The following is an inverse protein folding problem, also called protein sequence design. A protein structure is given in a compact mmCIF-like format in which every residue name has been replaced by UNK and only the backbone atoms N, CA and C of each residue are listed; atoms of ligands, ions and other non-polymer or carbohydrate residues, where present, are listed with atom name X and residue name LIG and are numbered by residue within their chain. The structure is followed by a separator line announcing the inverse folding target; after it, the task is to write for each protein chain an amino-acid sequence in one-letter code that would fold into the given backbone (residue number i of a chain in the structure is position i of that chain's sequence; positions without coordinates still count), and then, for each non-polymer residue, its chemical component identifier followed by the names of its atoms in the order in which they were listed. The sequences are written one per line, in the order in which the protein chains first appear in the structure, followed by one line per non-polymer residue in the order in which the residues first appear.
data_IF_027399953674
#
_entry.id   IF_027399953674
#
_cell.length_a   1.000
_cell.length_b   1.000
_cell.length_c   1.000
_cell.angle_alpha   90.00
_cell.angle_beta   90.00
_cell.angle_gamma   90.00
#
_symmetry.space_group_name_H-M   'P 1'
#
loop_
_entity.id
_entity.type
_entity.pdbx_description
1 polymer ?
#
# COMPACT_ATOMS: atom_id res chain seq x y z
N UNK A 1 17.08 7.29 -34.18
CA UNK A 1 15.64 6.37 -33.77
C UNK A 1 15.96 5.01 -33.43
N UNK A 2 15.79 4.83 -31.95
CA UNK A 2 15.90 3.51 -31.12
C UNK A 2 15.07 2.45 -31.11
N UNK A 3 15.62 1.25 -32.22
CA UNK A 3 14.66 0.03 -32.42
C UNK A 3 14.78 -1.28 -31.13
N UNK A 4 15.59 -0.86 -29.95
CA UNK A 4 15.71 -2.08 -29.08
C UNK A 4 14.23 -2.70 -28.44
N UNK A 5 13.36 -1.51 -28.42
CA UNK A 5 12.17 -1.86 -27.99
C UNK A 5 11.59 -3.00 -28.88
N UNK A 6 11.50 -2.97 -30.28
CA UNK A 6 10.30 -3.90 -30.96
C UNK A 6 11.61 -4.94 -31.20
N UNK A 7 12.92 -5.12 -30.88
CA UNK A 7 13.71 -6.37 -30.87
C UNK A 7 13.50 -7.43 -29.66
N UNK A 8 12.68 -6.25 -28.81
CA UNK A 8 12.74 -7.51 -27.22
C UNK A 8 11.32 -7.99 -26.99
N UNK A 9 10.49 -7.55 -28.03
CA UNK A 9 8.93 -8.34 -27.97
C UNK A 9 9.15 -9.66 -28.05
N UNK A 10 9.64 -10.40 -29.00
CA UNK A 10 9.82 -11.78 -29.14
C UNK A 10 10.26 -12.78 -27.65
N UNK A 11 11.60 -12.01 -27.35
CA UNK A 11 11.53 -12.58 -25.95
C UNK A 11 10.98 -12.07 -24.66
N UNK A 12 10.34 -10.89 -24.80
CA UNK A 12 9.28 -10.60 -23.66
C UNK A 12 8.07 -11.83 -23.77
N UNK A 13 7.89 -12.19 -25.13
CA UNK A 13 6.78 -13.00 -25.07
C UNK A 13 7.07 -14.53 -24.83
N UNK A 14 8.09 -14.80 -24.94
CA UNK A 14 9.05 -16.07 -24.48
C UNK A 14 9.03 -16.33 -23.05
N UNK A 15 9.64 -15.17 -22.78
CA UNK A 15 9.55 -15.00 -20.97
C UNK A 15 8.32 -15.27 -20.59
N UNK A 16 7.28 -14.72 -21.06
CA UNK A 16 5.66 -14.96 -20.60
C UNK A 16 5.28 -15.96 -20.81
N UNK A 17 5.61 -16.91 -21.44
CA UNK A 17 5.18 -18.55 -21.69
C UNK A 17 6.10 -19.20 -20.69
N UNK A 18 7.32 -18.77 -20.36
CA UNK A 18 7.92 -19.57 -19.25
C UNK A 18 7.36 -19.37 -17.79
N UNK A 19 6.90 -18.32 -17.64
CA UNK A 19 6.38 -17.99 -16.20
C UNK A 19 4.69 -18.12 -16.32
N UNK A 20 4.32 -18.89 -17.14
CA UNK A 20 3.14 -20.24 -17.29
C UNK A 20 2.24 -19.52 -18.26
N UNK A 21 2.47 -18.79 -19.10
CA UNK A 21 2.14 -18.51 -20.43
C UNK A 21 0.60 -17.25 -19.66
N UNK A 22 -0.05 -16.20 -20.95
CA UNK A 22 -0.96 -15.51 -20.78
C UNK A 22 -2.13 -15.55 -20.04
N UNK A 23 -3.19 -16.46 -20.20
CA UNK A 23 -4.17 -16.80 -19.47
C UNK A 23 -3.78 -17.15 -17.92
N UNK A 24 -2.33 -17.54 -17.03
CA UNK A 24 -2.12 -17.42 -16.09
C UNK A 24 -2.23 -16.15 -15.35
N UNK A 25 -1.04 -15.49 -16.41
CA UNK A 25 -0.17 -14.19 -15.67
C UNK A 25 -1.88 -13.26 -15.53
N UNK A 26 -2.71 -13.30 -16.82
CA UNK A 26 -3.78 -12.41 -16.57
C UNK A 26 -5.14 -12.95 -15.39
N UNK A 27 -5.22 -14.31 -15.39
CA UNK A 27 -5.80 -14.40 -14.02
C UNK A 27 -5.14 -14.27 -12.62
N UNK A 28 -3.68 -14.50 -12.56
CA UNK A 28 -2.86 -13.88 -11.30
C UNK A 28 -3.32 -12.76 -11.22
N UNK A 29 -2.89 -11.73 -12.12
CA UNK A 29 -2.85 -10.19 -11.75
C UNK A 29 -4.40 -9.90 -11.88
N UNK A 30 -5.34 -10.61 -11.88
CA UNK A 30 -6.98 -10.08 -11.79
C UNK A 30 -7.29 -10.44 -10.51
N UNK A 31 -6.73 -11.43 -9.88
CA UNK A 31 -7.42 -12.73 -8.75
C UNK A 31 -6.59 -11.46 -7.44
N UNK A 32 -5.26 -11.06 -7.96
CA UNK A 32 -4.82 -10.48 -6.94
C UNK A 32 -4.91 -8.81 -6.81
N UNK A 33 -5.25 -7.96 -8.30
CA UNK A 33 -6.13 -6.54 -8.12
C UNK A 33 -6.96 -6.68 -7.40
N UNK A 34 -8.26 -7.59 -7.33
CA UNK A 34 -9.65 -7.95 -7.26
C UNK A 34 -8.91 -8.13 -5.59
N UNK A 35 -8.94 -9.38 -4.93
CA UNK A 35 -8.63 -9.48 -3.60
C UNK A 35 -7.52 -8.53 -2.53
N UNK A 36 -6.82 -7.67 -3.38
CA UNK A 36 -5.27 -7.12 -2.91
C UNK A 36 -6.33 -6.39 -2.62
N UNK A 37 -7.04 -5.04 -3.58
CA UNK A 37 -8.07 -4.01 -3.42
C UNK A 37 -9.06 -4.37 -2.01
N UNK A 38 -9.69 -5.58 -2.50
CA UNK A 38 -10.81 -5.36 -1.23
C UNK A 38 -9.81 -5.45 0.08
N UNK A 39 -8.81 -5.72 0.05
CA UNK A 39 -8.01 -5.72 1.29
C UNK A 39 -7.55 -4.60 1.68
N UNK A 40 -7.18 -3.81 0.71
CA UNK A 40 -7.71 -2.34 1.07
C UNK A 40 -8.18 -1.51 1.45
N UNK A 41 -9.74 -1.82 0.96
CA UNK A 41 -10.78 -1.19 1.25
C UNK A 41 -11.22 -1.48 2.83
N UNK A 42 -11.24 -2.91 3.18
CA UNK A 42 -10.73 -3.31 4.52
C UNK A 42 -10.14 -2.45 5.46
N UNK A 43 -8.84 -2.19 4.88
CA UNK A 43 -7.84 -1.78 5.72
C UNK A 43 -8.33 -0.18 5.86
N UNK A 44 -9.26 0.63 4.99
CA UNK A 44 -9.53 2.12 5.37
C UNK A 44 -11.14 1.89 5.54
N UNK A 45 -11.50 1.03 5.57
CA UNK A 45 -12.95 1.29 6.19
C UNK A 45 -13.97 1.88 5.12
N UNK A 46 -13.27 1.46 3.52
CA UNK A 46 -14.23 1.70 2.43
C UNK A 46 -14.60 1.17 1.62
N UNK A 47 -14.64 1.35 -0.18
CA UNK A 47 -14.97 0.34 -0.72
C UNK A 47 -14.09 0.66 -2.28
N UNK A 48 -14.39 -0.42 -3.20
CA UNK A 48 -13.74 -0.43 -4.62
C UNK A 48 -14.89 -0.13 -5.10
N UNK A 49 -13.95 0.75 -6.40
CA UNK A 49 -15.06 1.62 -7.46
C UNK A 49 -16.14 0.72 -8.49
N UNK A 50 -15.34 -0.44 -8.86
CA UNK A 50 -15.51 -1.36 -9.84
C UNK A 50 -16.02 -2.85 -9.52
N UNK A 51 -17.24 -3.30 -10.48
CA UNK A 51 -17.48 -4.40 -10.12
C UNK A 51 -15.75 -5.61 -10.70
N UNK A 52 -16.45 -6.17 -10.09
CA UNK A 52 -15.26 -7.63 -10.34
C UNK A 52 -14.89 -8.06 -11.29
N UNK A 53 -15.92 -7.97 -12.74
CA UNK A 53 -15.60 -8.17 -13.78
C UNK A 53 -14.95 -6.97 -14.84
N UNK A 54 -14.99 -5.94 -14.24
CA UNK A 54 -14.20 -4.62 -14.67
C UNK A 54 -13.14 -4.63 -14.42
N UNK A 55 -12.77 -5.29 -13.89
CA UNK A 55 -11.03 -5.17 -12.53
C UNK A 55 -10.37 -5.89 -13.75
N UNK A 56 -9.60 -5.38 -14.94
CA UNK A 56 -7.90 -6.59 -14.97
C UNK A 56 -7.14 -6.47 -14.50
N UNK A 57 -5.77 -6.28 -14.56
CA UNK A 57 -4.79 -5.81 -13.26
C UNK A 57 -4.48 -4.98 -12.33
N UNK A 58 -5.52 -3.75 -12.84
CA UNK A 58 -5.73 -2.66 -11.94
C UNK A 58 -7.25 -2.34 -11.23
N UNK A 59 -7.11 -1.81 -10.25
CA UNK A 59 -8.15 -1.60 -9.04
C UNK A 59 -8.22 -0.21 -8.27
N UNK A 60 -8.92 0.33 -8.22
CA UNK A 60 -9.46 1.66 -7.85
C UNK A 60 -10.30 1.59 -6.39
N UNK A 61 -8.98 2.09 -5.72
CA UNK A 61 -9.70 1.75 -3.64
C UNK A 61 -10.29 3.55 -3.47
N UNK A 62 -11.23 3.75 -2.96
CA UNK A 62 -11.62 4.85 -2.12
C UNK A 62 -10.90 4.98 -0.75
N UNK A 63 -10.19 6.41 -1.01
CA UNK A 63 -9.38 6.95 0.53
C UNK A 63 -10.49 7.29 1.49
N UNK A 64 -9.37 7.30 2.33
CA UNK A 64 -10.94 6.98 4.22
C UNK A 64 -10.24 9.44 4.25
N UNK A 65 -10.36 9.80 3.26
CA UNK A 65 -10.65 11.74 3.42
C UNK A 65 -11.65 12.05 3.99
N UNK A 66 -11.29 12.74 5.11
CA UNK A 66 -12.58 13.36 5.59
C UNK A 66 -13.15 14.46 5.16
N UNK A 67 -12.04 15.27 4.53
CA UNK A 67 -12.25 16.79 3.68
C UNK A 67 -11.98 16.87 2.38
N UNK A 68 -12.79 15.48 1.40
CA UNK A 68 -12.53 15.10 0.09
C UNK A 68 -12.78 16.44 -1.21
N UNK A 69 -13.27 17.73 -0.28
CA UNK A 69 -13.22 19.16 -0.96
C UNK A 69 -12.64 20.11 -0.55
N UNK A 70 -11.21 19.82 0.06
CA UNK A 70 -10.54 21.08 0.31
C UNK A 70 -10.09 21.34 -1.04
N UNK A 71 -9.97 22.30 -0.70
CA UNK A 71 -9.27 23.00 -2.29
C UNK A 71 -7.89 23.57 -2.54
N UNK A 72 -7.07 22.89 -1.42
CA UNK A 72 -5.80 22.06 -1.33
C UNK A 72 -5.59 20.58 -1.74
N UNK A 73 -6.15 20.44 -1.76
CA UNK A 73 -6.31 18.62 -2.13
C UNK A 73 -6.78 19.03 -3.17
N UNK A 74 -5.68 18.45 -4.31
CA UNK A 74 -5.61 18.37 -5.77
C UNK A 74 -4.64 17.38 -6.35
N UNK A 75 -4.71 16.97 -7.61
CA UNK A 75 -4.15 15.70 -7.70
C UNK A 75 -2.17 16.04 -8.03
N UNK A 76 -1.98 17.37 -7.80
CA UNK A 76 -0.47 17.95 -7.83
C UNK A 76 -0.02 17.41 -6.36
N UNK A 77 -1.07 17.85 -5.04
CA UNK A 77 -0.95 17.72 -3.60
C UNK A 77 -0.40 16.19 -3.49
N UNK A 78 -1.26 15.73 -3.98
CA UNK A 78 -1.32 13.88 -4.17
C UNK A 78 0.17 13.37 -4.66
N UNK A 79 0.39 14.14 -5.58
CA UNK A 79 2.34 13.61 -6.13
C UNK A 79 2.99 14.19 -5.77
N UNK A 80 2.89 15.60 -5.16
CA UNK A 80 3.87 15.80 -4.46
C UNK A 80 4.23 15.48 -2.71
N UNK A 81 3.13 15.25 -1.82
CA UNK A 81 2.67 14.29 -1.22
C UNK A 81 3.64 13.16 -0.38
N UNK A 82 3.24 12.22 -1.91
CA UNK A 82 3.93 10.66 -2.16
C UNK A 82 5.45 10.67 -2.39
N UNK A 83 5.37 11.92 -3.20
CA UNK A 83 7.52 12.18 -3.87
C UNK A 83 7.98 12.48 -3.03
N UNK A 84 7.44 13.23 -2.05
CA UNK A 84 8.50 14.16 -1.19
C UNK A 84 8.43 13.71 0.35
N UNK A 85 7.29 13.29 0.99
CA UNK A 85 7.10 13.49 2.73
C UNK A 85 7.20 12.02 2.84
N UNK A 86 6.21 11.10 1.99
CA UNK A 86 5.80 9.86 2.15
C UNK A 86 6.46 8.49 0.53
N UNK A 87 7.63 8.44 0.27
CA UNK A 87 8.39 8.07 -0.71
C UNK A 87 8.89 6.92 -0.92
N UNK A 88 8.13 6.02 -0.06
CA UNK A 88 8.43 4.34 -0.31
C UNK A 88 7.78 3.61 -1.77
N UNK A 89 6.26 4.43 -1.78
CA UNK A 89 5.61 3.90 -3.08
C UNK A 89 4.98 5.00 -3.75
N UNK A 90 4.27 4.65 -4.89
CA UNK A 90 3.46 5.82 -5.79
C UNK A 90 2.60 5.10 -6.14
N UNK A 91 1.47 5.24 -6.24
CA UNK A 91 -0.18 5.22 -6.53
C UNK A 91 -0.90 6.40 -7.22
N UNK A 92 -1.49 5.90 -8.41
CA UNK A 92 -2.33 7.52 -8.75
C UNK A 92 -3.07 7.97 -7.91
N UNK A 93 -3.49 9.00 -7.33
CA UNK A 93 -4.35 9.13 -6.89
C UNK A 93 -5.70 10.14 -7.55
N UNK A 94 -6.66 10.35 -7.59
CA UNK A 94 -7.71 11.08 -8.42
C UNK A 94 -8.84 11.45 -7.52
N UNK A 95 -10.18 12.31 -8.19
CA UNK A 95 -11.40 12.44 -7.39
C UNK A 95 -12.06 11.78 -8.61
N UNK A 96 -13.21 11.49 -7.92
CA UNK A 96 -14.48 10.94 -8.63
C UNK A 96 -15.54 11.13 -7.78
N UNK A 97 -16.70 11.56 -8.28
CA UNK A 97 -17.65 11.83 -7.37
C UNK A 97 -17.94 12.52 -6.11
N UNK A 98 -16.77 13.14 -5.97
CA UNK A 98 -16.86 14.12 -4.73
C UNK A 98 -16.03 12.78 -3.76
N UNK A 99 -14.96 12.11 -4.16
CA UNK A 99 -14.44 11.21 -3.65
C UNK A 99 -13.16 11.08 -3.80
N UNK A 100 -12.11 10.51 -3.02
CA UNK A 100 -10.60 10.39 -3.75
C UNK A 100 -10.49 8.61 -3.71
N UNK A 101 -9.99 8.43 -5.00
CA UNK A 101 -9.46 6.83 -4.66
C UNK A 101 -7.97 6.68 -5.22
N UNK A 102 -7.28 5.92 -4.97
CA UNK A 102 -6.18 5.51 -5.69
C UNK A 102 -6.02 4.14 -6.22
N UNK A 103 -5.80 4.19 -7.61
CA UNK A 103 -5.42 3.20 -8.70
C UNK A 103 -3.97 2.31 -8.47
N UNK A 104 -4.06 1.16 -7.70
CA UNK A 104 -3.10 0.45 -7.84
C UNK A 104 -3.04 -0.70 -8.79
N UNK A 105 -1.81 -1.40 -8.85
CA UNK A 105 -1.92 -2.29 -10.15
C UNK A 105 -0.76 -3.37 -9.71
N UNK A 106 -1.83 -4.61 -9.68
CA UNK A 106 -1.28 -6.03 -9.77
C UNK A 106 -0.27 -6.15 -10.77
N UNK A 107 0.94 -7.02 -10.71
CA UNK A 107 1.58 -7.64 -11.48
C UNK A 107 2.35 -9.00 -11.25
N UNK A 108 2.56 -9.74 -12.11
CA UNK A 108 3.44 -11.08 -11.45
C UNK A 108 4.09 -11.29 -9.99
N UNK A 109 5.32 -10.34 -10.03
CA UNK A 109 6.06 -9.93 -8.92
C UNK A 109 5.45 -9.47 -7.87
N UNK A 110 4.26 -9.37 -7.55
CA UNK A 110 3.34 -8.78 -6.50
C UNK A 110 2.86 -9.86 -5.81
N UNK A 111 2.35 -9.54 -4.57
CA UNK A 111 1.72 -10.38 -3.92
C UNK A 111 0.81 -9.86 -2.61
N UNK A 112 -0.36 -10.07 -1.64
CA UNK A 112 -0.47 -9.66 -1.07
C UNK A 112 -0.26 -8.69 -0.06
N UNK A 113 0.70 -9.10 0.61
CA UNK A 113 1.68 -8.28 1.63
C UNK A 113 2.18 -6.31 0.68
N UNK A 114 2.21 -6.54 -0.21
CA UNK A 114 2.79 -5.33 -1.51
C UNK A 114 1.47 -4.27 -1.01
N UNK A 115 0.16 -5.10 -1.29
CA UNK A 115 -1.44 -4.62 -1.16
C UNK A 115 -1.84 -3.89 0.08
N UNK A 116 -1.14 -4.58 1.04
CA UNK A 116 -1.30 -4.24 2.85
C UNK A 116 -0.11 -3.31 2.96
N UNK A 117 1.03 -3.02 2.43
CA UNK A 117 1.68 -2.17 2.36
C UNK A 117 1.84 -0.91 2.18
N UNK A 118 0.94 -1.18 0.44
CA UNK A 118 0.40 0.31 0.01
C UNK A 118 -0.80 0.81 0.62
N UNK A 119 -1.62 -0.32 1.60
CA UNK A 119 -2.75 0.54 2.47
C UNK A 119 -1.84 1.04 3.76
N UNK A 120 -1.36 0.34 4.19
CA UNK A 120 -0.55 1.46 5.37
C UNK A 120 -0.04 2.51 4.80
N UNK A 121 0.55 2.72 3.91
CA UNK A 121 1.15 3.85 3.13
C UNK A 121 0.12 5.15 3.32
N UNK A 122 -1.05 4.76 2.46
CA UNK A 122 -1.67 5.63 2.58
C UNK A 122 -2.62 6.16 3.38
N UNK A 123 -3.15 4.95 4.37
CA UNK A 123 -4.00 5.37 5.69
C UNK A 123 -2.54 6.45 6.52
N UNK A 124 -1.36 6.39 6.50
CA UNK A 124 -0.56 7.30 7.09
C UNK A 124 -0.23 8.54 6.63
N UNK A 125 -0.50 9.14 5.41
CA UNK A 125 -0.98 10.33 4.33
C UNK A 125 -2.36 10.37 5.18
N UNK A 126 -3.39 9.45 4.77
CA UNK A 126 -5.20 10.28 5.16
C UNK A 126 -5.16 10.28 6.68
N UNK A 127 -4.38 9.95 7.73
CA UNK A 127 -4.23 10.02 8.84
C UNK A 127 -4.10 11.37 9.22
N UNK A 128 -2.54 11.75 8.83
CA UNK A 128 -1.75 12.99 8.86
C UNK A 128 -3.14 14.13 8.16
N UNK A 129 -3.61 14.03 6.82
CA UNK A 129 -4.28 14.57 6.36
C UNK A 129 -5.83 15.06 7.57
N UNK A 130 -6.33 13.88 7.91
CA UNK A 130 -7.48 14.41 8.82
C UNK A 130 -7.09 14.67 10.43
N UNK A 131 -6.18 15.01 11.05
CA UNK A 131 -5.64 15.42 12.38
C UNK A 131 -5.59 13.94 13.32
N UNK A 132 -5.27 13.01 12.84
CA UNK A 132 -4.87 11.85 13.82
C UNK A 132 -3.59 11.28 13.92
N UNK A 133 -3.39 11.40 15.07
CA UNK A 133 -1.79 11.19 15.46
C UNK A 133 -1.35 9.45 14.60
N UNK A 134 -0.18 9.65 14.69
CA UNK A 134 0.46 8.64 13.84
C UNK A 134 0.05 7.15 14.02
N UNK A 135 -0.38 6.68 13.43
CA UNK A 135 -0.41 5.29 14.17
C UNK A 135 1.34 4.56 14.01
N UNK A 136 1.95 4.60 15.14
CA UNK A 136 3.23 3.81 15.34
C UNK A 136 2.83 2.24 14.61
N UNK A 137 3.23 2.34 13.71
CA UNK A 137 3.75 0.69 12.87
C UNK A 137 4.08 0.06 13.43
N UNK A 138 5.49 0.42 14.63
CA UNK A 138 6.28 -0.26 15.03
C UNK A 138 5.94 -1.01 16.48
N UNK A 139 4.50 -0.89 16.69
CA UNK A 139 3.35 -1.23 18.03
C UNK A 139 3.28 -2.58 17.42
N UNK A 140 3.10 -3.41 16.12
CA UNK A 140 3.15 -4.54 15.59
C UNK A 140 4.12 -5.82 16.10
N UNK A 141 5.18 -5.02 15.99
CA UNK A 141 6.09 -6.37 16.09
C UNK A 141 6.15 -6.93 17.87
N UNK A 142 5.13 -8.31 17.43
CA UNK A 142 4.86 -8.80 18.65
C UNK A 142 6.23 -8.56 19.77
N UNK A 143 6.09 -7.86 21.25
CA UNK A 143 6.91 -7.96 22.26
C UNK A 143 6.05 -9.25 23.43
N UNK A 144 6.48 -10.50 22.61
CA UNK A 144 6.34 -11.59 23.75
C UNK A 144 6.54 -11.20 25.13
N UNK A 145 6.00 -11.14 26.05
CA UNK A 145 6.38 -9.92 27.39
C UNK A 145 7.76 -10.20 27.48
N UNK A 146 8.27 -9.04 28.18
CA UNK A 146 9.12 -8.88 28.87
C UNK A 146 8.38 -7.40 29.66
N UNK A 147 7.66 -8.60 31.09
CA UNK A 147 7.25 -7.62 32.40
C UNK A 147 8.34 -6.36 33.03
N UNK A 148 7.93 -5.62 32.18
CA UNK A 148 8.83 -3.98 32.77
C UNK A 148 9.12 -3.92 34.15
N UNK A 149 8.71 -4.78 34.95
CA UNK A 149 8.87 -4.85 36.66
C UNK A 149 10.03 -5.63 36.82
N UNK A 150 10.56 -6.60 36.06
CA UNK A 150 11.75 -7.39 36.14
C UNK A 150 12.85 -6.41 35.81
N UNK A 151 12.97 -5.64 35.13
CA UNK A 151 13.63 -4.67 34.57
C UNK A 151 14.39 -3.84 35.71
N UNK A 152 13.24 -2.90 36.66
CA UNK A 152 13.89 -2.37 37.29
C UNK A 152 14.04 -3.09 39.09
N UNK A 153 14.11 -4.10 39.25
CA UNK A 153 14.13 -5.18 40.12
C UNK A 153 15.58 -5.59 39.98
N UNK A 154 16.27 -5.88 38.42
CA UNK A 154 18.06 -6.32 38.17
C UNK A 154 18.45 -4.75 38.65
N UNK A 155 18.05 -3.68 37.98
CA UNK A 155 18.75 -2.29 37.99
C UNK A 155 19.04 -2.06 39.92
N UNK A 156 18.15 -2.54 40.34
CA UNK A 156 18.37 -2.17 42.29
C UNK A 156 19.03 -2.94 42.61
N UNK A 157 19.04 -4.32 42.16
CA UNK A 157 20.00 -5.28 43.07
C UNK A 157 21.85 -5.06 42.11
N UNK A 158 21.98 -3.88 41.20
CA UNK A 158 23.11 -4.01 40.88
C UNK A 158 24.10 -2.58 41.70
N UNK A 159 22.85 -1.60 41.60
CA UNK A 159 23.41 -0.62 42.22
C UNK A 159 23.63 -0.82 44.12
N UNK A 160 22.97 -1.64 44.68
CA UNK A 160 23.37 -2.01 45.73
C UNK A 160 24.37 -2.82 45.95
N UNK A 161 24.79 -3.04 45.21
CA UNK A 161 26.06 -4.27 45.05
C UNK A 161 27.62 -3.42 44.90
N UNK A 162 27.28 -1.95 44.75
CA UNK A 162 28.51 -0.98 44.87
C UNK A 162 28.47 0.10 45.77
N UNK A 163 27.93 -0.29 47.14
CA UNK A 163 27.81 0.83 48.31
C UNK A 163 28.29 -0.15 50.05
#
# INVERSE_FOLDING_TARGET
MDYSTYMTVPTALQFREEAGGEAAIMKYNHDLAYNGGKRMAEMFGTDIMQDENQIGSMVDVRLPVNTPDDPNLNDEWWIDEQLYNHTETYSSVYKHDGRWYTRVSAQIYNDMSDFEFSARHFLDICNELNGSPKQDSSANVITTGINMQFFTLVLLLLMSAWM
#
